data_IF_398548975382
#
_entry.id   IF_398548975382
#
_cell.length_a   1.000
_cell.length_b   1.000
_cell.length_c   1.000
_cell.angle_alpha   90.00
_cell.angle_beta   90.00
_cell.angle_gamma   90.00
#
_symmetry.space_group_name_H-M   'P 1'
#
loop_
_entity.id
_entity.type
_entity.pdbx_description
1 polymer ?
#
# COMPACT_ATOMS: atom_id res chain seq x y z
N UNK A 1 -22.89 -5.91 -5.58
CA UNK A 1 -21.47 -6.40 -5.21
C UNK A 1 -20.88 -4.42 -4.96
N UNK A 2 -20.00 -4.33 -3.86
CA UNK A 2 -19.31 -2.74 -3.95
C UNK A 2 -17.87 -2.88 -4.22
N UNK A 3 -17.86 -2.89 -5.71
CA UNK A 3 -16.40 -2.63 -5.92
C UNK A 3 -15.21 -1.89 -5.37
N UNK A 4 -14.83 -2.54 -4.74
CA UNK A 4 -13.49 -1.59 -4.00
C UNK A 4 -12.50 -0.90 -4.68
N UNK A 5 -11.46 -1.54 -6.31
CA UNK A 5 -10.93 -1.08 -7.08
C UNK A 5 -11.99 -1.24 -8.30
N UNK A 6 -11.94 -0.26 -9.26
CA UNK A 6 -12.44 -0.31 -10.62
C UNK A 6 -10.89 0.43 -11.62
N UNK A 7 -10.67 -0.24 -12.37
CA UNK A 7 -10.17 0.50 -13.33
C UNK A 7 -10.68 0.65 -14.84
N UNK A 8 -10.31 1.83 -15.31
CA UNK A 8 -11.52 1.87 -16.32
C UNK A 8 -10.73 2.52 -17.65
N UNK A 9 -10.76 2.18 -18.94
CA UNK A 9 -9.86 2.36 -19.96
C UNK A 9 -8.00 2.27 -19.92
N UNK A 10 -7.63 1.91 -18.68
CA UNK A 10 -6.52 2.48 -18.06
C UNK A 10 -5.44 2.54 -19.00
N UNK A 11 -4.49 3.41 -19.69
CA UNK A 11 -3.32 3.30 -20.57
C UNK A 11 -1.99 4.26 -19.85
N UNK A 12 -1.05 3.89 -20.09
CA UNK A 12 0.08 4.17 -19.77
C UNK A 12 1.19 4.56 -20.71
N UNK A 13 1.57 5.98 -21.51
CA UNK A 13 2.80 5.70 -22.02
C UNK A 13 3.56 6.31 -21.41
N UNK A 14 4.73 6.39 -21.93
CA UNK A 14 6.20 6.71 -22.18
C UNK A 14 6.69 7.34 -23.35
N UNK A 15 6.52 8.19 -23.76
CA UNK A 15 7.16 8.78 -25.13
C UNK A 15 6.45 8.04 -26.06
N UNK A 16 7.28 7.26 -26.96
CA UNK A 16 6.76 6.37 -27.62
C UNK A 16 6.61 4.85 -27.34
N UNK A 17 6.78 4.32 -26.14
CA UNK A 17 6.60 2.91 -25.60
C UNK A 17 5.19 3.46 -24.42
N UNK A 18 4.37 2.56 -25.27
CA UNK A 18 3.32 1.95 -24.43
C UNK A 18 3.21 1.12 -23.23
N UNK A 19 3.82 1.35 -21.96
CA UNK A 19 3.70 0.73 -20.61
C UNK A 19 1.82 -0.30 -20.60
N UNK A 20 0.99 0.55 -20.23
CA UNK A 20 0.03 -0.16 -20.06
C UNK A 20 -1.02 0.63 -21.28
N UNK A 21 -1.98 -0.59 -21.94
CA UNK A 21 -2.90 -0.10 -22.98
C UNK A 21 -4.31 -1.18 -22.79
N UNK A 22 -5.18 0.08 -22.53
CA UNK A 22 -6.23 0.25 -22.11
C UNK A 22 -6.74 -1.15 -21.61
N UNK A 23 -6.52 -1.12 -20.38
CA UNK A 23 -7.17 -2.08 -19.30
C UNK A 23 -8.34 -2.15 -18.80
N UNK A 24 -9.06 -2.44 -18.51
CA UNK A 24 -10.43 -2.74 -17.54
C UNK A 24 -10.22 -3.57 -16.19
N UNK A 25 -11.11 -3.17 -15.20
CA UNK A 25 -11.20 -4.81 -14.40
C UNK A 25 -11.73 -3.72 -13.05
N UNK A 26 -12.42 -5.17 -12.28
CA UNK A 26 -12.70 -4.82 -11.17
C UNK A 26 -12.44 -5.30 -9.80
N UNK A 27 -12.34 -4.99 -8.61
CA UNK A 27 -11.75 -5.84 -8.03
C UNK A 27 -13.01 -5.48 -6.09
N UNK A 28 -14.07 -6.63 -6.21
CA UNK A 28 -14.87 -6.82 -5.27
C UNK A 28 -14.64 -6.29 -3.40
N UNK A 29 -15.27 -5.82 -2.83
CA UNK A 29 -14.71 -6.00 -1.49
C UNK A 29 -14.22 -7.38 -0.84
N UNK A 30 -13.79 -7.70 0.08
CA UNK A 30 -12.99 -8.59 0.71
C UNK A 30 -12.69 -9.78 -0.54
N UNK A 31 -11.89 -9.28 -1.58
CA UNK A 31 -11.56 -10.38 -3.02
C UNK A 31 -9.89 -10.04 -2.85
N UNK A 32 -9.14 -11.02 -3.08
CA UNK A 32 -7.61 -11.03 -3.11
C UNK A 32 -7.28 -11.41 -4.58
N UNK A 33 -6.57 -10.50 -5.18
CA UNK A 33 -6.01 -10.81 -6.62
C UNK A 33 -4.93 -10.53 -6.79
N UNK A 34 -5.02 -11.75 -7.90
CA UNK A 34 -3.03 -11.51 -8.19
C UNK A 34 -2.56 -10.67 -9.42
N UNK A 35 -1.79 -9.91 -9.74
CA UNK A 35 -1.69 -9.45 -11.20
C UNK A 35 -0.30 -9.71 -11.46
N UNK A 36 -0.73 -10.49 -12.36
CA UNK A 36 0.72 -12.09 -12.98
C UNK A 36 0.89 -11.31 -14.47
N UNK A 37 2.25 -11.40 -14.81
CA UNK A 37 2.57 -10.99 -16.18
C UNK A 37 4.29 -11.29 -16.07
N UNK A 38 5.00 -11.02 -17.45
CA UNK A 38 6.35 -11.03 -17.96
C UNK A 38 6.73 -9.84 -17.08
N UNK A 39 8.41 -10.01 -16.81
CA UNK A 39 9.00 -8.34 -16.58
C UNK A 39 8.88 -7.17 -17.58
N UNK A 40 8.50 -6.12 -17.59
CA UNK A 40 8.12 -5.32 -17.98
C UNK A 40 6.60 -5.25 -19.20
N UNK A 41 5.74 -5.92 -18.27
CA UNK A 41 4.76 -5.98 -19.31
C UNK A 41 3.43 -4.90 -18.22
N UNK A 42 4.19 -4.21 -17.79
CA UNK A 42 3.44 -3.19 -17.16
C UNK A 42 2.73 -2.97 -15.60
N UNK A 43 3.03 -4.03 -14.98
CA UNK A 43 2.30 -4.75 -13.81
C UNK A 43 2.71 -3.36 -12.66
N UNK A 44 4.28 -3.14 -12.31
CA UNK A 44 4.43 -1.63 -11.34
C UNK A 44 3.99 -0.50 -12.11
N UNK A 45 3.81 -0.25 -13.43
CA UNK A 45 3.34 0.91 -13.74
C UNK A 45 1.71 0.59 -12.99
N UNK A 46 0.78 -0.08 -13.34
CA UNK A 46 -0.45 -0.58 -13.21
C UNK A 46 -0.83 -0.01 -11.90
N UNK A 47 -0.12 -0.83 -10.79
CA UNK A 47 -0.10 -0.70 -9.54
C UNK A 47 0.33 0.84 -8.98
N UNK A 48 1.15 1.49 -9.76
CA UNK A 48 1.81 2.79 -9.51
C UNK A 48 0.58 3.98 -9.59
N UNK A 49 -0.35 3.60 -10.86
CA UNK A 49 -1.57 4.33 -11.28
C UNK A 49 -2.95 4.03 -10.41
N UNK A 50 -2.56 3.18 -9.63
CA UNK A 50 -3.71 2.11 -8.58
C UNK A 50 -3.48 3.42 -7.17
N UNK A 51 -2.08 3.38 -7.10
CA UNK A 51 -1.89 4.01 -6.34
C UNK A 51 -1.77 5.79 -5.81
N UNK A 52 -2.07 6.15 -6.83
CA UNK A 52 -2.20 7.46 -7.67
C UNK A 52 -0.62 7.73 -7.68
N UNK A 53 0.38 7.46 -7.96
CA UNK A 53 1.37 7.76 -7.29
C UNK A 53 1.87 8.11 -9.25
N UNK A 54 1.13 7.26 -9.93
CA UNK A 54 1.89 7.68 -11.80
C UNK A 54 0.33 8.59 -12.05
N UNK A 55 0.36 9.15 -12.51
CA UNK A 55 -0.88 9.67 -13.38
C UNK A 55 -1.07 9.16 -14.50
N UNK A 56 -2.17 8.57 -14.94
CA UNK A 56 -2.65 7.87 -16.32
C UNK A 56 -2.51 8.90 -17.63
N UNK A 57 -2.19 8.24 -18.73
CA UNK A 57 -2.49 9.01 -20.33
C UNK A 57 -3.52 8.76 -20.55
N UNK A 58 -4.83 8.30 -20.27
CA UNK A 58 -5.89 7.90 -20.59
C UNK A 58 -6.74 6.62 -19.81
N UNK A 59 -7.83 7.20 -19.33
CA UNK A 59 -8.73 6.31 -18.14
C UNK A 59 -8.26 6.52 -17.15
N UNK A 60 -9.37 5.74 -16.30
CA UNK A 60 -9.16 6.47 -14.92
C UNK A 60 -9.40 4.99 -13.96
N UNK A 61 -8.77 5.55 -12.55
CA UNK A 61 -8.95 4.29 -11.21
C UNK A 61 -9.93 4.80 -10.34
N UNK A 62 -11.10 4.30 -9.91
CA UNK A 62 -11.92 4.25 -8.93
C UNK A 62 -11.29 3.65 -7.90
N UNK A 63 -11.16 4.11 -6.62
CA UNK A 63 -11.36 3.61 -5.53
C UNK A 63 -12.32 3.74 -4.23
N UNK A 64 -13.58 2.88 -4.17
CA UNK A 64 -14.73 2.62 -3.12
C UNK A 64 -15.59 4.04 -4.36
N UNK A 65 -15.52 4.08 -5.36
CA UNK A 65 -16.46 4.43 -6.48
C UNK A 65 -15.36 5.91 -6.25
N UNK A 66 -14.94 6.80 -5.84
CA UNK A 66 -14.14 7.60 -5.82
C UNK A 66 -13.21 7.57 -7.08
N UNK A 67 -12.87 8.99 -7.76
CA UNK A 67 -11.81 8.99 -8.56
C UNK A 67 -10.69 9.77 -7.70
N UNK A 68 -9.07 8.54 -8.12
CA UNK A 68 -8.48 8.74 -7.20
C UNK A 68 -7.47 10.41 -7.21
N UNK A 69 -7.68 10.56 -9.04
CA UNK A 69 -6.81 12.04 -8.71
C UNK A 69 -7.44 12.72 -8.04
N UNK A 70 -9.17 13.06 -8.10
CA UNK A 70 -9.48 14.09 -7.63
C UNK A 70 -9.83 13.86 -5.97
N UNK A 71 -9.32 13.09 -5.26
CA UNK A 71 -10.27 12.82 -4.23
C UNK A 71 -8.94 12.23 -3.35
N UNK A 72 -7.53 11.99 -4.10
CA UNK A 72 -6.16 11.65 -3.20
C UNK A 72 -6.05 11.38 -2.07
N UNK A 73 -6.20 12.35 -1.37
CA UNK A 73 -5.87 12.27 -0.09
C UNK A 73 -6.81 11.58 0.96
N UNK A 74 -7.98 11.54 0.90
CA UNK A 74 -8.89 10.77 1.24
C UNK A 74 -8.66 9.46 0.91
N UNK A 75 -8.27 8.82 -0.29
CA UNK A 75 -8.24 7.80 -0.72
C UNK A 75 -7.20 7.24 0.22
N UNK A 76 -5.78 7.79 -0.41
CA UNK A 76 -4.61 7.55 0.50
C UNK A 76 -4.58 7.05 2.00
N UNK A 77 -5.39 7.80 2.41
CA UNK A 77 -5.77 7.85 3.96
C UNK A 77 -6.44 6.37 4.28
N UNK A 78 -6.95 5.50 3.55
CA UNK A 78 -7.85 4.31 3.50
C UNK A 78 -6.78 3.49 3.01
N UNK A 79 -5.68 3.50 2.38
CA UNK A 79 -5.03 2.53 1.51
C UNK A 79 -3.49 2.02 2.42
N UNK A 80 -3.24 1.25 1.81
CA UNK A 80 -1.78 1.18 2.66
C UNK A 80 -0.52 0.42 0.74
N UNK A 81 0.37 0.17 1.15
CA UNK A 81 1.06 -0.81 0.69
C UNK A 81 2.21 -1.22 1.00
N UNK A 82 3.20 -2.41 0.32
CA UNK A 82 4.18 -2.41 0.99
C UNK A 82 4.79 -3.52 -0.03
N UNK A 83 5.88 -2.76 -0.20
CA UNK A 83 6.84 -2.86 -1.11
C UNK A 83 8.23 -3.65 -1.17
N UNK A 84 8.99 -4.92 -1.42
CA UNK A 84 10.58 -5.19 -0.94
C UNK A 84 11.50 -4.04 -1.18
N UNK A 85 11.56 -2.57 -1.99
CA UNK A 85 12.50 -2.14 -2.01
C UNK A 85 12.05 -1.18 -1.18
N UNK A 86 11.44 -0.62 -0.08
CA UNK A 86 10.72 0.52 0.82
C UNK A 86 11.13 -0.34 2.03
N UNK A 87 12.66 0.15 2.57
CA UNK A 87 13.04 -0.33 3.64
C UNK A 87 12.50 0.73 4.93
N UNK A 88 11.77 0.10 6.21
CA UNK A 88 11.73 1.01 7.36
C UNK A 88 13.38 1.90 7.87
N UNK A 89 13.24 2.94 8.53
CA UNK A 89 14.05 3.45 9.18
C UNK A 89 15.14 2.70 9.99
N UNK A 90 16.14 1.96 9.78
CA UNK A 90 17.08 1.34 9.92
C UNK A 90 17.73 1.45 11.85
N UNK A 91 17.86 2.89 11.90
CA UNK A 91 17.99 3.20 12.96
C UNK A 91 17.13 3.28 14.35
N UNK A 92 15.96 3.15 13.82
CA UNK A 92 14.67 3.05 15.04
C UNK A 92 14.49 1.77 15.43
N UNK A 93 13.98 1.72 16.53
CA UNK A 93 13.32 0.26 17.05
C UNK A 93 11.81 0.52 16.43
N UNK A 94 11.51 -1.15 16.09
CA UNK A 94 9.84 -1.48 15.71
C UNK A 94 9.36 -0.05 16.19
N UNK A 95 8.88 -0.30 17.58
CA UNK A 95 7.82 0.49 18.39
C UNK A 95 8.01 2.14 17.57
N UNK A 96 9.40 2.79 17.30
CA UNK A 96 9.50 4.10 17.36
C UNK A 96 9.20 4.17 15.56
N UNK A 97 9.24 3.19 14.80
CA UNK A 97 9.01 3.29 13.36
C UNK A 97 7.15 3.15 13.42
N UNK A 98 6.65 2.23 14.06
CA UNK A 98 5.14 1.89 13.78
C UNK A 98 4.79 3.57 14.74
N UNK A 99 5.26 4.09 15.63
CA UNK A 99 4.70 5.31 16.45
C UNK A 99 5.08 6.61 14.96
N UNK A 100 5.76 6.18 14.38
CA UNK A 100 6.54 7.48 13.07
C UNK A 100 5.21 7.53 12.00
N UNK A 101 4.51 6.33 11.72
CA UNK A 101 4.01 6.12 10.91
C UNK A 101 2.41 5.93 11.26
N UNK A 102 2.19 5.97 12.29
CA UNK A 102 0.72 6.32 12.97
C UNK A 102 0.60 7.73 13.21
N UNK A 103 1.15 8.70 13.81
CA UNK A 103 1.36 9.86 13.57
C UNK A 103 1.20 10.56 12.33
N UNK A 104 2.07 9.98 11.31
CA UNK A 104 2.04 10.81 9.66
C UNK A 104 0.41 10.25 9.65
N UNK A 105 -0.39 9.43 9.69
CA UNK A 105 -1.99 9.05 9.97
C UNK A 105 -2.89 9.64 10.38
N UNK A 106 -2.30 9.95 11.35
CA UNK A 106 -2.79 11.20 12.61
C UNK A 106 -4.13 10.26 13.95
N UNK A 107 -3.22 8.25 13.96
CA UNK A 107 -4.19 7.66 14.22
C UNK A 107 -4.35 8.12 15.79
N UNK A 108 -5.71 7.92 16.66
CA UNK A 108 -5.67 8.80 17.60
C UNK A 108 -5.71 7.82 18.75
N UNK A 109 -5.97 6.49 18.86
CA UNK A 109 -5.55 5.63 20.07
C UNK A 109 -4.21 5.00 19.50
N UNK A 110 -3.15 5.32 19.22
CA UNK A 110 -2.12 4.68 18.88
C UNK A 110 -1.10 3.93 19.09
N UNK A 111 -1.39 3.80 20.64
CA UNK A 111 -0.51 2.81 21.76
C UNK A 111 -1.65 1.84 21.73
N UNK A 112 -2.65 1.50 21.62
CA UNK A 112 -3.88 0.35 21.44
C UNK A 112 -3.59 -0.01 20.09
N UNK A 113 -3.23 0.85 19.01
CA UNK A 113 -3.58 0.03 17.72
C UNK A 113 -2.24 -0.67 17.30
N UNK A 114 -1.22 -0.05 18.00
CA UNK A 114 0.02 -1.11 18.55
C UNK A 114 0.09 -1.86 19.01
N UNK A 115 0.03 -2.03 19.93
CA UNK A 115 -0.55 -3.28 20.86
C UNK A 115 -1.45 -4.54 19.79
N UNK A 116 -2.37 -4.02 19.67
CA UNK A 116 -3.37 -4.82 18.73
C UNK A 116 -2.34 -5.58 17.22
N UNK A 117 -1.69 -4.91 16.56
CA UNK A 117 -1.06 -5.01 15.43
C UNK A 117 0.12 -6.15 15.95
N UNK A 118 0.85 -5.93 17.12
CA UNK A 118 1.80 -6.33 17.56
C UNK A 118 1.51 -8.19 18.40
N UNK A 119 0.15 -8.08 19.15
CA UNK A 119 -0.13 -9.32 19.13
C UNK A 119 -0.84 -9.93 17.71
N UNK A 120 -1.37 -9.56 16.64
CA UNK A 120 -1.64 -10.03 15.51
C UNK A 120 -0.39 -10.97 14.74
N UNK A 121 0.74 -9.59 14.84
CA UNK A 121 1.41 -9.78 14.13
C UNK A 121 2.92 -10.55 14.34
N UNK A 122 2.59 -11.17 16.38
CA UNK A 122 3.47 -11.52 17.11
C UNK A 122 5.13 -10.63 16.94
N UNK A 123 4.45 -9.31 17.18
CA UNK A 123 5.92 -8.90 17.27
C UNK A 123 6.46 -8.27 18.66
N UNK A 124 6.08 -8.78 20.02
CA UNK A 124 6.06 -8.63 21.11
C UNK A 124 7.46 -8.68 21.53
N UNK A 125 8.08 -9.61 21.47
CA UNK A 125 9.94 -9.94 21.52
C UNK A 125 10.08 -9.06 20.18
N UNK A 126 9.97 -8.06 19.32
CA UNK A 126 11.02 -7.00 18.54
C UNK A 126 9.89 -5.97 18.50
N UNK A 127 9.43 -5.18 19.17
CA UNK A 127 9.12 -3.66 19.39
C UNK A 127 9.98 -3.01 19.84
N UNK A 128 11.39 -3.11 20.93
CA UNK A 128 12.43 -2.67 21.08
C UNK A 128 13.68 -2.94 20.43
N UNK A 129 13.68 -3.67 19.37
CA UNK A 129 14.70 -4.30 18.94
C UNK A 129 14.70 -3.18 17.34
N UNK A 130 15.51 -2.96 16.73
CA UNK A 130 16.84 -2.24 16.25
C UNK A 130 16.27 -2.73 14.57
N UNK A 131 15.50 -2.17 13.59
CA UNK A 131 15.02 -2.46 12.59
C UNK A 131 16.02 -3.26 11.95
N UNK A 132 17.08 -2.30 11.57
CA UNK A 132 18.07 -3.15 10.91
C UNK A 132 19.29 -4.25 11.36
N UNK A 133 18.57 -4.86 12.26
CA UNK A 133 18.79 -5.91 12.98
C UNK A 133 17.91 -7.10 12.68
N UNK A 134 16.65 -6.81 12.39
CA UNK A 134 15.90 -8.03 12.39
C UNK A 134 16.09 -9.10 10.94
N UNK A 135 15.85 -9.81 11.02
CA UNK A 135 16.19 -11.01 9.74
C UNK A 135 15.00 -10.09 8.87
N UNK A 136 14.69 -10.98 7.64
CA UNK A 136 14.00 -10.59 6.20
C UNK A 136 12.51 -11.04 6.85
N UNK A 137 11.87 -12.36 7.63
CA UNK A 137 11.06 -12.52 7.82
C UNK A 137 10.08 -11.39 8.95
N UNK A 138 11.11 -11.10 9.76
CA UNK A 138 10.73 -10.58 11.06
C UNK A 138 10.27 -8.98 10.19
N UNK A 139 11.32 -8.33 9.19
CA UNK A 139 10.92 -7.51 8.65
C UNK A 139 9.67 -7.35 7.98
N UNK A 140 9.28 -8.17 7.24
CA UNK A 140 8.34 -8.33 6.39
C UNK A 140 7.23 -8.07 7.15
N UNK A 141 7.23 -8.83 8.62
CA UNK A 141 5.59 -8.82 9.47
C UNK A 141 5.71 -7.38 10.16
N UNK A 142 6.90 -6.80 10.40
CA UNK A 142 7.18 -5.08 10.45
C UNK A 142 6.51 -4.42 9.76
N UNK A 143 7.15 -4.62 8.63
CA UNK A 143 6.34 -4.12 7.24
C UNK A 143 4.98 -4.29 7.07
N UNK A 144 4.37 -5.31 7.37
CA UNK A 144 3.02 -5.46 7.11
C UNK A 144 2.51 -4.52 8.29
N UNK A 145 2.68 -4.91 9.41
CA UNK A 145 1.94 -3.73 10.70
C UNK A 145 2.30 -2.21 10.48
N UNK A 146 3.37 -1.74 9.66
CA UNK A 146 3.21 -0.42 9.39
C UNK A 146 2.28 -0.14 8.39
N UNK A 147 1.91 -1.31 7.37
CA UNK A 147 1.05 -0.84 6.61
C UNK A 147 -0.83 -1.22 6.79
N UNK A 148 -0.44 -1.81 7.51
CA UNK A 148 -1.93 -1.78 8.41
C UNK A 148 -2.20 -0.98 9.48
N UNK A 149 -1.05 0.02 10.08
CA UNK A 149 -1.37 1.17 11.32
C UNK A 149 -2.47 2.23 11.17
N UNK A 150 -2.82 2.60 9.66
CA UNK A 150 -4.34 3.13 9.31
C UNK A 150 -5.23 2.73 9.49
N UNK A 151 -5.29 1.66 9.44
CA UNK A 151 -6.75 0.66 9.17
C UNK A 151 -7.37 0.79 7.93
N UNK A 152 -6.16 0.11 6.74
CA UNK A 152 -6.98 0.21 5.30
C UNK A 152 -8.17 -0.85 5.06
N UNK A 153 -8.85 -0.10 4.28
CA UNK A 153 -10.13 -0.80 3.74
C UNK A 153 -9.93 -1.04 2.53
#
# INVERSE_FOLDING_TARGET
MKNSIEVINLSKSYKTKKAVNNISFKIDENEIVGLLGPNGCGKTTTIGMILGLLKPTSGQVLINGKNIENNKISILHKMNFISPYIELPKKLTVKQNLIVYGKLYNIKNLNERINFLSEKLRLGDLLDKITGELSSGQKNRVSLAKALINDPT
#
